data_IF_303800929370
#
_entry.id   IF_303800929370
#
_cell.length_a   1.000
_cell.length_b   1.000
_cell.length_c   1.000
_cell.angle_alpha   90.00
_cell.angle_beta   90.00
_cell.angle_gamma   90.00
#
_symmetry.space_group_name_H-M   'P 1'
#
loop_
_entity.id
_entity.type
_entity.pdbx_description
1 polymer ?
#
# COMPACT_ATOMS: atom_id res chain seq x y z
N UNK A 1 -11.81 -12.77 -9.48
CA UNK A 1 -11.36 -12.90 -8.94
C UNK A 1 -11.17 -12.50 -7.32
N UNK A 2 -10.14 -12.28 -6.78
CA UNK A 2 -10.71 -11.57 -4.91
C UNK A 2 -11.37 -10.83 -5.20
N UNK A 3 -12.53 -10.26 -4.17
CA UNK A 3 -13.17 -8.72 -4.03
C UNK A 3 -12.46 -7.91 -4.08
N UNK A 4 -12.30 -6.69 -4.77
CA UNK A 4 -11.51 -5.67 -4.55
C UNK A 4 -11.37 -4.81 -3.03
N UNK A 5 -12.35 -4.80 -2.09
CA UNK A 5 -12.05 -4.78 -1.07
C UNK A 5 -11.13 -5.74 -0.11
N UNK A 6 -11.11 -7.24 -0.77
CA UNK A 6 -9.99 -7.43 -0.15
C UNK A 6 -8.86 -7.64 -0.17
N UNK A 7 -8.25 -6.66 -1.18
CA UNK A 7 -7.02 -6.59 -1.73
C UNK A 7 -6.77 -5.41 -0.82
N UNK A 8 -7.77 -4.24 -0.86
CA UNK A 8 -7.30 -3.72 -0.59
C UNK A 8 -6.47 -3.31 1.25
N UNK A 9 -7.93 -4.26 1.89
CA UNK A 9 -7.29 -4.80 3.03
C UNK A 9 -6.20 -5.49 3.40
N UNK A 10 -5.73 -6.16 2.66
CA UNK A 10 -4.27 -6.50 2.78
C UNK A 10 -3.51 -6.02 2.44
N UNK A 11 -3.60 -4.61 1.47
CA UNK A 11 -2.73 -3.47 1.19
C UNK A 11 -2.91 -2.59 2.82
N UNK A 12 -3.94 -2.38 3.34
CA UNK A 12 -4.01 -1.70 4.21
C UNK A 12 -3.23 -2.52 5.77
N UNK A 13 -3.44 -3.83 5.93
CA UNK A 13 -2.41 -4.38 6.72
C UNK A 13 -1.13 -4.80 6.51
N UNK A 14 -0.61 -5.04 5.28
CA UNK A 14 1.24 -4.38 4.74
C UNK A 14 1.30 -3.14 5.48
N UNK A 15 1.04 -1.94 4.95
CA UNK A 15 1.04 -0.84 5.73
C UNK A 15 1.14 -0.17 6.72
N UNK A 16 0.37 -1.19 7.53
CA UNK A 16 0.44 -0.86 9.02
C UNK A 16 1.60 -1.66 9.76
N UNK A 17 1.58 -2.96 9.23
CA UNK A 17 2.78 -4.15 9.76
C UNK A 17 4.20 -3.07 9.94
N UNK A 18 4.43 -2.38 8.03
CA UNK A 18 5.37 -2.02 8.28
C UNK A 18 5.86 -0.96 8.86
N UNK A 19 4.50 0.10 9.10
CA UNK A 19 5.02 1.43 9.44
C UNK A 19 4.85 1.36 10.98
N UNK A 20 4.36 0.70 11.69
CA UNK A 20 4.30 0.24 13.24
C UNK A 20 6.10 -0.37 13.62
N UNK A 21 6.24 -1.37 12.66
CA UNK A 21 8.00 -2.08 12.30
C UNK A 21 8.58 -0.69 12.38
N UNK A 22 8.79 0.27 12.03
CA UNK A 22 9.29 1.48 11.68
C UNK A 22 9.45 2.22 12.52
N UNK A 23 8.23 2.58 13.56
CA UNK A 23 8.14 3.64 14.30
C UNK A 23 9.30 2.79 15.30
N UNK A 24 8.42 1.29 15.77
CA UNK A 24 9.54 0.65 16.99
C UNK A 24 10.86 0.80 16.73
N UNK A 25 11.29 0.69 15.14
CA UNK A 25 13.39 1.09 14.92
C UNK A 25 13.30 2.29 15.37
N UNK A 26 12.70 3.47 14.62
CA UNK A 26 12.88 4.68 14.94
C UNK A 26 11.68 5.76 15.06
N UNK A 27 12.21 5.46 16.53
CA UNK A 27 10.65 6.24 17.72
C UNK A 27 10.72 8.01 17.20
N UNK A 28 11.97 8.50 16.64
CA UNK A 28 11.52 9.79 16.04
C UNK A 28 11.04 10.02 15.01
N UNK A 29 11.29 9.45 14.33
CA UNK A 29 10.79 9.18 12.45
C UNK A 29 9.29 9.91 13.09
N UNK A 30 9.32 10.89 11.84
CA UNK A 30 8.02 11.97 11.17
C UNK A 30 6.91 10.38 10.63
N UNK A 31 5.94 10.90 10.43
CA UNK A 31 5.36 10.30 9.81
C UNK A 31 5.36 10.62 7.98
N UNK A 32 5.40 11.64 7.43
CA UNK A 32 6.84 12.29 6.50
C UNK A 32 7.87 10.98 5.99
N UNK A 33 8.56 10.61 7.15
CA UNK A 33 9.85 9.94 6.89
C UNK A 33 9.07 8.73 7.08
N UNK A 34 8.54 7.94 7.72
CA UNK A 34 8.02 6.59 7.48
C UNK A 34 7.56 6.35 5.89
N UNK A 35 6.28 7.45 5.90
CA UNK A 35 5.76 7.07 4.42
C UNK A 35 6.65 7.62 2.86
N UNK A 36 7.64 8.53 3.07
CA UNK A 36 8.52 8.16 2.42
C UNK A 36 9.87 6.73 1.89
N UNK A 37 10.41 6.54 3.11
CA UNK A 37 11.05 5.08 3.61
C UNK A 37 10.17 3.86 3.02
N UNK A 38 8.98 3.83 3.13
CA UNK A 38 7.98 2.95 2.74
C UNK A 38 8.03 3.05 1.42
N UNK A 39 7.70 3.73 0.56
CA UNK A 39 7.40 3.81 -0.91
C UNK A 39 8.75 3.95 -1.45
N UNK A 40 9.63 4.29 -1.13
CA UNK A 40 10.77 4.38 -1.80
C UNK A 40 12.43 3.30 -1.44
N UNK A 41 11.63 2.49 -0.30
CA UNK A 41 12.55 1.53 0.10
C UNK A 41 12.48 0.33 0.41
N UNK A 42 10.97 -0.05 0.50
CA UNK A 42 10.88 -1.68 0.47
C UNK A 42 10.02 -1.82 -0.86
N UNK A 43 10.28 -3.48 -0.63
CA UNK A 43 10.01 -4.04 -1.65
C UNK A 43 8.23 -4.09 -1.75
N UNK A 44 7.98 -4.18 -0.69
CA UNK A 44 5.96 -4.16 -0.55
C UNK A 44 5.87 -2.73 -0.93
N UNK A 45 6.09 -1.69 -0.95
CA UNK A 45 5.70 -0.55 -1.30
C UNK A 45 5.96 0.16 -3.30
N UNK A 46 7.28 -1.23 -3.31
CA UNK A 46 7.00 -1.61 -5.00
C UNK A 46 6.08 -2.65 -5.26
N UNK A 47 5.81 -3.54 -4.63
CA UNK A 47 4.80 -4.48 -4.97
C UNK A 47 3.26 -3.99 -5.43
N UNK A 48 2.68 -3.24 -3.96
CA UNK A 48 1.51 -2.17 -4.24
C UNK A 48 1.09 -1.45 -5.04
N UNK A 49 2.29 -0.94 -5.99
CA UNK A 49 2.22 -0.08 -6.49
C UNK A 49 2.08 -0.80 -8.16
N UNK A 50 2.24 -2.05 -8.50
CA UNK A 50 2.11 -2.29 -9.05
C UNK A 50 0.85 -3.34 -9.21
N UNK A 51 0.16 -3.88 -7.88
CA UNK A 51 -1.14 -4.03 -7.71
C UNK A 51 -2.28 -2.87 -8.01
N UNK A 52 -1.56 -1.75 -7.59
CA UNK A 52 -2.70 -0.22 -8.35
C UNK A 52 -2.45 -0.23 -9.92
N UNK A 53 -1.13 -0.53 -10.49
CA UNK A 53 -1.69 -0.56 -11.66
C UNK A 53 -2.22 -1.65 -12.51
N UNK A 54 -2.25 -2.37 -11.74
CA UNK A 54 -2.97 -3.30 -12.26
C UNK A 54 -4.24 -3.37 -11.80
N UNK A 55 -4.99 -3.14 -11.00
CA UNK A 55 -6.48 -2.71 -11.08
C UNK A 55 -6.84 -1.17 -11.76
N UNK A 56 -5.99 -0.58 -11.69
CA UNK A 56 -6.26 0.65 -12.66
C UNK A 56 -6.44 0.43 -13.73
N UNK A 57 -5.84 -0.40 -14.81
CA UNK A 57 -5.80 -0.88 -16.11
C UNK A 57 -7.21 -2.33 -16.14
N UNK A 58 -7.71 -2.53 -15.32
CA UNK A 58 -8.87 -3.19 -15.04
C UNK A 58 -10.11 -2.22 -15.79
N UNK A 59 -10.80 -3.38 -16.94
CA UNK A 59 -12.20 -2.55 -16.87
C UNK A 59 -13.33 -3.04 -16.23
N UNK A 60 -13.36 -3.68 -14.70
CA UNK A 60 -13.93 -3.09 -13.62
C UNK A 60 -14.21 -2.21 -12.94
N UNK A 61 -14.68 -1.39 -12.59
CA UNK A 61 -15.31 0.18 -12.12
C UNK A 61 -15.09 -0.27 -10.69
N UNK A 62 -15.31 -1.19 -9.84
CA UNK A 62 -14.86 -1.99 -8.39
C UNK A 62 -13.30 -2.01 -7.73
N UNK A 63 -13.13 -2.61 -9.29
CA UNK A 63 -11.06 -2.86 -9.51
C UNK A 63 -10.34 -1.28 -9.26
N UNK A 64 -10.80 -0.47 -10.30
CA UNK A 64 -10.35 0.34 -10.64
C UNK A 64 -10.47 1.73 -9.23
N UNK A 65 -12.16 1.55 -8.24
CA UNK A 65 -12.19 2.27 -7.11
C UNK A 65 -11.15 1.89 -6.21
N UNK A 66 -10.85 0.30 -6.22
CA UNK A 66 -10.09 -0.31 -5.16
C UNK A 66 -8.24 0.37 -5.63
N UNK A 67 -8.06 0.54 -6.62
CA UNK A 67 -6.43 0.80 -6.92
C UNK A 67 -6.03 1.70 -6.28
N UNK A 68 -7.55 3.34 -5.73
CA UNK A 68 -6.73 4.27 -4.83
C UNK A 68 -6.62 4.21 -3.50
N UNK A 69 -7.25 3.08 -3.56
CA UNK A 69 -6.93 2.82 -1.79
C UNK A 69 -5.58 1.94 -1.55
N UNK A 70 -4.79 0.99 -2.62
CA UNK A 70 -3.41 0.65 -2.71
C UNK A 70 -2.45 1.18 -2.70
N UNK A 71 -2.43 2.32 -3.16
CA UNK A 71 -1.61 3.38 -3.30
C UNK A 71 -1.73 4.59 -4.13
N UNK A 72 -1.37 5.58 -3.52
CA UNK A 72 -1.63 6.69 -4.32
C UNK A 72 -0.52 7.82 -4.37
#
# INVERSE_FOLDING_TARGET
MPRPNFIRYCADDLKALYFEAYMIKTPAAGGDEITRWFWAETAVGQLLRRVRDRLDASDDPAAKAAAFGVAR
#
